data_IF_976779073046
#
_entry.id   IF_976779073046
#
_cell.length_a   1.000
_cell.length_b   1.000
_cell.length_c   1.000
_cell.angle_alpha   90.00
_cell.angle_beta   90.00
_cell.angle_gamma   90.00
#
_symmetry.space_group_name_H-M   'P 1'
#
loop_
_entity.id
_entity.type
_entity.pdbx_description
1 polymer ?
#
# COMPACT_ATOMS: atom_id res chain seq x y z
N UNK A 1 -11.43 -16.81 30.62
CA UNK A 1 -10.76 -17.66 29.47
C UNK A 1 -11.88 -17.05 28.40
N UNK A 2 -11.60 -16.09 27.37
CA UNK A 2 -12.27 -15.62 26.30
C UNK A 2 -11.83 -16.24 25.21
N UNK A 3 -13.05 -17.45 24.68
CA UNK A 3 -12.76 -18.37 23.23
C UNK A 3 -13.19 -17.98 22.07
N UNK A 4 -12.38 -17.75 21.39
CA UNK A 4 -12.35 -17.73 20.02
C UNK A 4 -12.92 -18.87 19.03
N UNK A 5 -13.75 -18.36 18.33
CA UNK A 5 -13.90 -19.52 16.82
C UNK A 5 -13.40 -18.59 15.76
N UNK A 6 -12.80 -19.64 15.30
CA UNK A 6 -12.08 -19.39 13.77
C UNK A 6 -13.04 -19.72 12.98
N UNK A 7 -13.22 -19.46 11.98
CA UNK A 7 -14.12 -20.37 10.30
C UNK A 7 -12.66 -19.96 9.41
N UNK A 8 -12.53 -20.59 8.37
CA UNK A 8 -11.74 -20.28 7.25
C UNK A 8 -12.97 -20.34 6.36
N UNK A 9 -12.94 -18.87 5.97
CA UNK A 9 -13.49 -18.24 4.77
C UNK A 9 -12.78 -17.00 3.59
N UNK A 10 -13.57 -17.20 2.38
CA UNK A 10 -12.93 -15.77 1.95
C UNK A 10 -13.59 -14.46 2.10
N UNK A 11 -13.03 -13.48 1.64
CA UNK A 11 -13.32 -12.39 1.42
C UNK A 11 -14.66 -11.78 2.01
N UNK A 12 -15.44 -12.42 1.08
CA UNK A 12 -16.76 -12.63 0.29
C UNK A 12 -17.94 -12.56 1.65
N UNK A 13 -17.34 -13.77 2.12
CA UNK A 13 -18.41 -14.97 2.55
C UNK A 13 -17.50 -13.91 4.38
N UNK A 14 -16.73 -13.93 4.26
CA UNK A 14 -16.48 -13.20 5.57
C UNK A 14 -16.99 -11.85 6.48
N UNK A 15 -17.05 -11.00 4.99
CA UNK A 15 -17.81 -10.04 5.10
C UNK A 15 -19.48 -10.18 5.13
N UNK A 16 -20.12 -10.98 4.43
CA UNK A 16 -21.16 -11.22 4.98
C UNK A 16 -21.65 -12.24 6.08
N UNK A 17 -20.53 -12.81 6.48
CA UNK A 17 -21.13 -12.92 8.28
C UNK A 17 -21.12 -12.25 9.21
N UNK A 18 -19.98 -11.04 9.20
CA UNK A 18 -20.26 -9.52 9.84
C UNK A 18 -21.12 -9.09 9.43
N UNK A 19 -22.05 -8.81 8.36
CA UNK A 19 -23.45 -8.10 7.65
C UNK A 19 -24.46 -8.61 8.33
N UNK A 20 -24.61 -10.31 8.51
CA UNK A 20 -25.41 -10.74 8.92
C UNK A 20 -25.36 -11.06 10.63
N UNK A 21 -24.05 -10.62 11.20
CA UNK A 21 -24.11 -10.87 12.45
C UNK A 21 -23.57 -12.23 13.06
N UNK A 22 -23.20 -12.86 12.29
CA UNK A 22 -22.51 -14.31 12.29
C UNK A 22 -21.06 -14.30 13.09
N UNK A 23 -20.60 -12.88 12.67
CA UNK A 23 -19.02 -12.60 13.29
C UNK A 23 -19.23 -11.83 13.67
N UNK A 24 -18.39 -11.54 14.35
CA UNK A 24 -17.69 -10.39 15.32
C UNK A 24 -16.40 -9.36 14.36
N UNK A 25 -15.65 -10.36 13.57
CA UNK A 25 -14.51 -9.69 13.39
C UNK A 25 -14.19 -10.36 12.06
N UNK A 26 -13.53 -10.11 11.05
CA UNK A 26 -13.13 -10.73 10.14
C UNK A 26 -11.83 -10.00 9.19
N UNK A 27 -10.92 -10.97 8.48
CA UNK A 27 -9.99 -10.93 8.33
C UNK A 27 -9.77 -11.06 6.53
N UNK A 28 -9.82 -9.98 5.87
CA UNK A 28 -10.13 -9.92 4.56
C UNK A 28 -8.83 -9.47 3.50
N UNK A 29 -8.44 -9.82 2.70
CA UNK A 29 -7.17 -9.62 1.46
C UNK A 29 -7.83 -8.28 0.62
N UNK A 30 -8.87 -7.48 1.13
CA UNK A 30 -9.53 -6.77 0.12
C UNK A 30 -10.20 -6.14 1.33
N UNK A 31 -10.25 -4.63 0.59
CA UNK A 31 -11.40 -3.68 1.53
C UNK A 31 -12.92 -4.20 1.15
N UNK A 32 -13.99 -4.26 2.11
CA UNK A 32 -14.87 -3.85 1.25
C UNK A 32 -15.78 -3.76 0.35
N UNK A 33 -16.54 -4.20 -0.55
CA UNK A 33 -16.76 -3.29 -1.94
C UNK A 33 -18.09 -2.34 -1.54
N UNK A 34 -18.49 -1.73 -2.57
CA UNK A 34 -19.47 -1.13 -2.87
C UNK A 34 -20.79 -1.33 -2.15
N UNK A 35 -20.88 -2.79 -3.07
CA UNK A 35 -22.22 -3.32 -2.67
C UNK A 35 -22.16 -3.95 -1.45
N UNK A 36 -21.17 -4.23 -1.15
CA UNK A 36 -20.88 -5.03 0.73
C UNK A 36 -21.25 -3.51 1.66
N UNK A 37 -20.75 -2.57 0.97
CA UNK A 37 -21.04 -0.98 2.10
C UNK A 37 -22.74 -1.14 1.88
N UNK A 38 -23.47 -1.11 0.88
CA UNK A 38 -24.64 -0.53 0.74
C UNK A 38 -25.15 -2.01 1.11
N UNK A 39 -24.94 -2.93 1.29
CA UNK A 39 -26.03 -4.37 2.49
C UNK A 39 -25.75 -4.06 3.63
N UNK A 40 -25.37 -2.59 4.52
CA UNK A 40 -25.53 -2.27 6.36
C UNK A 40 -26.90 -2.31 6.23
N UNK A 41 -27.07 -3.20 7.66
CA UNK A 41 -28.69 -2.96 7.77
C UNK A 41 -28.51 -1.56 8.74
N UNK A 42 -29.96 -1.55 9.09
CA UNK A 42 -30.34 0.06 9.62
C UNK A 42 -29.77 0.04 11.01
N UNK A 43 -29.57 -1.07 11.98
CA UNK A 43 -28.94 -1.34 12.73
C UNK A 43 -27.60 -1.22 13.06
N UNK A 44 -27.05 -0.70 12.09
CA UNK A 44 -25.00 -0.92 11.77
C UNK A 44 -25.36 0.50 11.20
N UNK A 45 -24.27 1.28 12.18
CA UNK A 45 -24.00 2.87 12.00
C UNK A 45 -22.38 3.33 11.72
N UNK A 46 -22.65 3.66 10.21
CA UNK A 46 -21.27 4.02 9.68
C UNK A 46 -20.91 3.10 8.73
N UNK A 47 -19.70 3.17 8.22
CA UNK A 47 -19.27 2.31 7.06
C UNK A 47 -18.27 1.10 7.38
N UNK A 48 -18.11 0.01 6.67
CA UNK A 48 -16.80 -0.88 7.07
C UNK A 48 -15.89 -0.19 6.95
N UNK A 49 -15.31 0.53 6.24
CA UNK A 49 -14.31 0.91 6.18
C UNK A 49 -13.74 2.27 7.02
N UNK A 50 -14.92 2.82 8.17
CA UNK A 50 -14.66 3.53 8.70
C UNK A 50 -13.41 2.98 10.00
N UNK A 51 -12.78 3.91 10.29
CA UNK A 51 -11.64 3.78 10.76
C UNK A 51 -11.67 2.81 12.42
N UNK A 52 -13.00 3.06 12.68
CA UNK A 52 -13.15 2.53 14.31
C UNK A 52 -13.73 0.93 13.92
N UNK A 53 -14.50 0.49 12.65
CA UNK A 53 -14.64 -0.08 11.92
C UNK A 53 -13.62 -1.29 11.42
N UNK A 54 -12.71 -0.60 10.77
CA UNK A 54 -11.57 -1.33 10.02
C UNK A 54 -10.21 -0.92 9.87
N UNK A 55 -9.09 -1.71 10.18
CA UNK A 55 -7.71 -1.44 9.71
C UNK A 55 -6.77 -1.97 9.08
N UNK A 56 -5.97 -1.43 8.47
CA UNK A 56 -4.92 -2.64 7.76
C UNK A 56 -4.11 -3.43 8.87
N UNK A 57 -3.88 -4.73 9.15
CA UNK A 57 -3.37 -5.33 10.29
C UNK A 57 -1.86 -5.51 9.77
N UNK A 58 -1.86 -6.05 8.41
CA UNK A 58 -0.59 -6.55 7.71
C UNK A 58 -0.49 -6.19 6.31
N UNK A 59 0.40 -6.92 5.48
CA UNK A 59 0.89 -6.89 4.19
C UNK A 59 0.87 -7.98 3.71
N UNK A 60 0.19 -8.50 3.02
CA UNK A 60 0.78 -9.85 2.05
C UNK A 60 1.31 -9.61 0.50
N UNK A 61 2.88 -10.10 0.26
CA UNK A 61 3.10 -10.05 -1.17
C UNK A 61 2.15 -10.58 -2.07
N UNK A 62 1.74 -9.83 -3.01
CA UNK A 62 1.51 -11.04 -4.41
C UNK A 62 1.76 -11.60 -5.37
N UNK A 63 2.51 -12.48 -5.92
CA UNK A 63 3.18 -12.63 -6.86
C UNK A 63 2.78 -12.83 -8.62
N UNK A 64 2.98 -12.43 -9.45
CA UNK A 64 2.52 -13.15 -10.75
C UNK A 64 3.15 -13.95 -11.22
N UNK A 65 2.92 -15.38 -11.81
CA UNK A 65 3.39 -16.22 -12.65
C UNK A 65 2.54 -16.24 -14.17
N UNK A 66 3.62 -16.51 -14.75
CA UNK A 66 2.98 -16.91 -16.20
C UNK A 66 3.58 -18.71 -16.87
N UNK A 67 2.72 -19.05 -17.63
CA UNK A 67 3.18 -20.08 -18.02
C UNK A 67 4.91 -20.57 -19.27
N UNK A 68 5.19 -21.35 -18.90
CA UNK A 68 6.42 -21.75 -19.18
C UNK A 68 6.85 -21.17 -20.38
N UNK A 69 6.10 -21.31 -21.24
CA UNK A 69 5.99 -21.33 -22.66
C UNK A 69 6.58 -19.31 -22.70
N UNK A 70 5.69 -19.05 -21.84
CA UNK A 70 5.95 -17.25 -22.44
C UNK A 70 7.23 -16.95 -21.87
N UNK A 71 7.98 -16.17 -22.69
CA UNK A 71 9.57 -16.01 -22.56
C UNK A 71 9.64 -14.55 -21.92
N UNK A 72 8.45 -13.83 -21.92
CA UNK A 72 8.78 -12.63 -20.58
C UNK A 72 8.50 -12.96 -19.38
N UNK A 73 9.14 -12.23 -18.53
CA UNK A 73 9.82 -12.51 -17.01
C UNK A 73 9.76 -11.49 -16.08
N UNK A 74 9.55 -10.29 -17.21
CA UNK A 74 9.16 -9.02 -16.71
C UNK A 74 7.94 -8.03 -16.97
N UNK A 75 7.38 -7.29 -16.35
CA UNK A 75 5.95 -6.30 -16.33
C UNK A 75 6.21 -4.97 -15.80
N UNK A 76 6.21 -3.85 -16.64
CA UNK A 76 5.95 -3.06 -15.72
C UNK A 76 4.79 -2.34 -14.92
N UNK A 77 4.69 -1.58 -13.96
CA UNK A 77 3.51 -1.45 -13.94
C UNK A 77 2.38 -1.02 -14.43
N UNK A 78 2.61 0.29 -15.36
CA UNK A 78 1.99 0.41 -16.66
C UNK A 78 1.39 -0.55 -17.58
N UNK A 79 2.10 -1.53 -17.49
CA UNK A 79 1.87 -2.63 -18.54
C UNK A 79 1.03 -3.60 -17.86
N UNK A 80 1.03 -3.69 -16.54
CA UNK A 80 0.08 -4.67 -15.88
C UNK A 80 -1.24 -3.96 -15.62
N UNK A 81 -1.16 -2.50 -15.32
CA UNK A 81 -2.47 -1.68 -15.27
C UNK A 81 -3.20 -1.89 -16.61
N UNK A 82 -2.42 -1.44 -17.77
CA UNK A 82 -2.86 -1.51 -19.39
C UNK A 82 -3.75 -3.14 -18.94
N UNK A 83 -2.89 -4.21 -19.09
CA UNK A 83 -3.50 -5.18 -19.26
C UNK A 83 -4.80 -5.83 -18.51
N UNK A 84 -5.10 -5.27 -16.98
CA UNK A 84 -5.93 -5.78 -16.90
C UNK A 84 -7.42 -4.65 -16.95
N UNK A 85 -7.21 -3.37 -17.46
CA UNK A 85 -7.91 -2.29 -18.14
C UNK A 85 -9.38 -2.78 -18.99
N UNK A 86 -9.60 -2.03 -19.74
CA UNK A 86 -10.89 -2.10 -20.61
C UNK A 86 -10.33 -2.79 -22.15
N UNK A 87 -9.29 -1.82 -22.51
CA UNK A 87 -8.34 -2.72 -23.84
C UNK A 87 -8.21 -3.85 -23.46
N UNK A 88 -7.57 -4.26 -24.67
CA UNK A 88 -7.26 -5.45 -24.65
C UNK A 88 -5.79 -5.32 -24.63
N UNK A 89 -5.27 -5.17 -23.12
CA UNK A 89 -4.05 -5.84 -22.74
C UNK A 89 -3.05 -6.80 -23.69
N UNK A 90 -2.41 -6.04 -24.48
CA UNK A 90 -1.58 -7.05 -25.22
C UNK A 90 0.32 -7.02 -24.35
N UNK A 91 0.46 -8.28 -23.96
CA UNK A 91 1.09 -8.34 -23.45
C UNK A 91 2.56 -8.57 -24.22
N UNK A 92 3.49 -7.24 -24.59
CA UNK A 92 4.06 -7.20 -25.45
C UNK A 92 5.58 -8.26 -25.52
N UNK A 93 5.65 -9.19 -26.29
CA UNK A 93 6.72 -10.31 -26.57
C UNK A 93 7.55 -9.83 -27.27
N UNK A 94 8.79 -10.13 -26.84
CA UNK A 94 10.50 -9.81 -27.24
C UNK A 94 10.52 -10.26 -28.80
N UNK A 95 9.39 -10.29 -29.56
CA UNK A 95 9.21 -10.94 -31.05
C UNK A 95 8.21 -10.27 -31.28
N UNK A 96 7.84 -9.31 -30.98
CA UNK A 96 6.51 -8.37 -32.01
C UNK A 96 5.25 -8.84 -32.15
N UNK A 97 5.04 -10.47 -31.14
CA UNK A 97 4.05 -11.16 -31.00
C UNK A 97 3.06 -10.60 -29.78
N UNK A 98 2.10 -10.18 -30.07
CA UNK A 98 1.53 -9.76 -28.54
C UNK A 98 0.21 -11.24 -28.62
N UNK A 99 0.01 -11.50 -27.18
CA UNK A 99 -1.05 -12.29 -26.74
C UNK A 99 -2.02 -11.22 -26.04
N UNK A 100 -3.36 -11.92 -26.40
CA UNK A 100 -4.20 -11.27 -24.98
C UNK A 100 -3.90 -11.49 -23.48
N UNK A 101 -3.51 -10.65 -22.52
CA UNK A 101 -3.82 -11.36 -21.27
C UNK A 101 -5.01 -11.51 -20.62
N UNK A 102 -4.96 -12.49 -19.68
CA UNK A 102 -5.94 -12.74 -18.71
C UNK A 102 -5.24 -13.39 -17.49
N UNK A 103 -6.01 -12.46 -16.34
CA UNK A 103 -5.92 -12.67 -14.85
C UNK A 103 -6.54 -14.13 -14.57
N UNK A 104 -6.15 -15.18 -14.01
CA UNK A 104 -6.22 -15.25 -12.78
C UNK A 104 -5.88 -15.91 -11.45
N UNK A 105 -6.49 -16.77 -10.24
CA UNK A 105 -5.98 -16.92 -9.85
C UNK A 105 -7.30 -17.00 -8.39
N UNK A 106 -7.04 -17.08 -7.23
CA UNK A 106 -8.41 -17.36 -6.21
C UNK A 106 -9.29 -15.52 -6.60
N UNK A 107 -10.41 -15.81 -6.23
CA UNK A 107 -11.24 -14.09 -6.12
C UNK A 107 -10.48 -13.40 -5.21
N UNK A 108 -10.15 -13.48 -3.98
CA UNK A 108 -10.12 -12.64 -3.40
C UNK A 108 -8.36 -12.11 -3.61
N UNK A 109 -7.56 -12.60 -4.47
CA UNK A 109 -6.17 -12.57 -4.80
C UNK A 109 -6.29 -11.99 -5.88
N UNK A 110 -7.29 -11.78 -6.79
CA UNK A 110 -7.71 -11.26 -7.89
C UNK A 110 -8.03 -9.70 -7.71
N UNK A 111 -9.47 -10.08 -6.74
CA UNK A 111 -9.58 -8.89 -6.25
C UNK A 111 -8.65 -7.75 -5.71
N UNK A 112 -7.56 -8.13 -4.61
CA UNK A 112 -7.11 -7.41 -4.17
C UNK A 112 -5.70 -6.85 -4.89
N UNK A 113 -5.62 -7.47 -5.87
CA UNK A 113 -4.60 -6.78 -7.15
C UNK A 113 -5.19 -5.81 -8.04
N UNK A 114 -6.70 -6.29 -8.28
CA UNK A 114 -7.75 -5.13 -8.42
C UNK A 114 -7.94 -3.99 -8.11
N UNK A 115 -7.94 -3.64 -6.34
CA UNK A 115 -7.75 -2.85 -5.78
C UNK A 115 -6.68 -2.23 -5.15
N UNK A 116 -5.71 -2.79 -4.98
CA UNK A 116 -4.41 -2.67 -5.49
C UNK A 116 -4.21 -1.47 -6.59
N UNK A 117 -4.26 -2.04 -7.85
CA UNK A 117 -4.22 -1.26 -8.85
C UNK A 117 -5.02 -0.25 -9.33
N UNK A 118 -6.25 -0.13 -8.97
CA UNK A 118 -7.33 0.70 -8.89
C UNK A 118 -8.25 0.34 -10.19
N UNK A 119 -8.08 -1.09 -10.67
CA UNK A 119 -8.90 -1.12 -11.90
C UNK A 119 -10.33 -2.11 -11.28
N UNK A 120 -10.79 -1.29 -11.03
CA UNK A 120 -12.32 -1.67 -11.22
C UNK A 120 -13.03 -2.59 -12.15
N UNK A 121 -12.69 -3.22 -12.99
CA UNK A 121 -13.35 -3.31 -14.36
C UNK A 121 -13.59 -5.16 -14.13
N UNK A 122 -14.08 -5.83 -14.01
CA UNK A 122 -14.55 -7.14 -14.09
C UNK A 122 -12.88 -8.11 -15.31
N UNK A 123 -13.08 -8.43 -14.45
CA UNK A 123 -11.80 -9.40 -15.57
C UNK A 123 -12.11 -9.97 -16.76
N UNK A 124 -11.41 -10.02 -17.90
CA UNK A 124 -11.80 -10.52 -18.91
C UNK A 124 -12.42 -12.15 -18.86
N UNK A 125 -13.46 -12.57 -19.16
CA UNK A 125 -13.99 -14.34 -19.53
C UNK A 125 -12.57 -14.96 -19.94
N UNK A 126 -11.71 -16.07 -19.38
CA UNK A 126 -11.10 -16.74 -19.84
C UNK A 126 -11.54 -17.72 -20.59
N UNK A 127 -10.47 -18.23 -21.77
CA UNK A 127 -10.55 -18.29 -22.88
C UNK A 127 -10.62 -20.14 -22.50
N UNK A 128 -11.47 -21.21 -23.26
CA UNK A 128 -11.93 -22.29 -22.96
C UNK A 128 -10.96 -23.29 -22.28
N UNK A 129 -10.99 -24.33 -21.49
CA UNK A 129 -9.95 -24.84 -20.75
C UNK A 129 -9.77 -25.76 -21.92
N UNK A 130 -7.66 -26.30 -21.85
CA UNK A 130 -7.25 -26.51 -23.42
C UNK A 130 -6.65 -25.80 -24.57
N UNK A 131 -6.81 -24.26 -24.07
CA UNK A 131 -6.55 -23.38 -24.89
C UNK A 131 -5.01 -22.94 -24.79
N UNK A 132 -4.27 -22.79 -25.00
CA UNK A 132 -2.58 -22.51 -24.66
C UNK A 132 -2.77 -21.06 -25.02
N UNK A 133 -2.68 -20.31 -23.56
CA UNK A 133 -3.13 -18.96 -23.53
C UNK A 133 -1.36 -17.96 -23.08
N UNK A 134 -0.94 -18.21 -23.55
CA UNK A 134 1.11 -17.40 -23.45
C UNK A 134 0.32 -16.25 -22.43
N UNK A 135 -0.75 -15.39 -22.90
CA UNK A 135 -0.63 -14.17 -22.24
C UNK A 135 -1.74 -14.69 -20.90
N UNK A 136 -1.69 -15.82 -20.38
CA UNK A 136 -2.21 -15.94 -18.54
C UNK A 136 -0.85 -15.77 -17.91
N UNK A 137 -1.86 -14.53 -16.95
CA UNK A 137 -1.55 -13.81 -15.67
C UNK A 137 -2.06 -14.81 -14.18
N UNK A 138 -1.29 -15.36 -13.79
CA UNK A 138 -1.81 -16.17 -12.51
C UNK A 138 -1.13 -15.35 -11.20
N UNK A 139 -2.43 -14.61 -10.37
CA UNK A 139 -1.98 -13.59 -9.23
C UNK A 139 -2.16 -14.92 -8.08
N UNK A 140 -1.28 -14.30 -7.12
CA UNK A 140 -1.10 -15.84 -5.81
C UNK A 140 -0.17 -15.13 -4.60
N UNK A 141 -0.45 -15.65 -3.53
CA UNK A 141 0.13 -15.21 -2.34
C UNK A 141 1.34 -16.43 -2.12
N UNK A 142 1.20 -17.64 -2.99
CA UNK A 142 2.20 -18.79 -2.47
C UNK A 142 2.60 -19.22 -4.52
N UNK A 143 3.65 -20.00 -4.05
CA UNK A 143 4.14 -20.65 -5.31
C UNK A 143 3.65 -21.20 -6.21
N UNK A 144 3.09 -20.90 -7.46
CA UNK A 144 2.78 -21.59 -8.24
C UNK A 144 3.40 -22.72 -9.09
N UNK A 145 3.30 -23.92 -9.07
CA UNK A 145 4.04 -25.03 -9.45
C UNK A 145 3.80 -25.11 -10.65
N UNK A 146 4.87 -25.64 -11.21
CA UNK A 146 4.94 -25.40 -12.99
C UNK A 146 5.01 -23.65 -13.89
N UNK A 147 4.35 -22.94 -13.39
CA UNK A 147 4.84 -21.80 -14.05
C UNK A 147 6.18 -20.87 -13.33
N UNK A 148 6.40 -19.89 -13.82
CA UNK A 148 7.25 -19.00 -14.01
C UNK A 148 6.79 -17.95 -13.38
N UNK A 149 7.62 -17.37 -12.77
CA UNK A 149 7.95 -15.82 -11.54
C UNK A 149 7.52 -14.51 -12.58
N UNK A 150 6.64 -13.69 -12.74
CA UNK A 150 7.18 -12.75 -13.61
C UNK A 150 7.20 -11.27 -12.24
N UNK A 151 8.45 -10.73 -12.82
CA UNK A 151 9.04 -9.55 -11.98
C UNK A 151 8.02 -8.05 -12.26
N UNK A 152 7.63 -8.18 -10.99
CA UNK A 152 7.35 -6.22 -11.40
C UNK A 152 7.96 -5.16 -11.18
N UNK A 153 8.37 -4.22 -12.46
CA UNK A 153 8.85 -3.22 -12.04
C UNK A 153 7.99 -1.97 -11.72
N UNK A 154 8.66 -1.19 -11.12
CA UNK A 154 8.80 0.31 -10.57
C UNK A 154 8.62 1.38 -11.08
N UNK A 155 9.93 1.04 -12.13
CA UNK A 155 10.65 2.03 -13.06
C UNK A 155 9.42 2.33 -14.30
N UNK A 156 9.94 3.39 -14.78
CA UNK A 156 8.98 3.88 -16.00
C UNK A 156 9.75 3.47 -17.28
N UNK A 157 9.02 2.23 -17.99
CA UNK A 157 10.07 1.72 -18.95
C UNK A 157 11.38 0.78 -18.83
N UNK A 158 11.68 1.20 -17.85
CA UNK A 158 12.87 -0.14 -17.09
C UNK A 158 12.83 -0.93 -16.71
N UNK A 159 12.95 -2.44 -16.59
CA UNK A 159 13.41 -3.63 -16.01
C UNK A 159 14.38 -3.55 -14.83
N UNK A 160 13.79 -3.21 -13.69
CA UNK A 160 14.48 -3.77 -12.38
C UNK A 160 16.15 -3.37 -12.06
N UNK A 161 16.15 -3.27 -11.20
CA UNK A 161 17.57 -2.77 -10.23
C UNK A 161 18.80 -3.53 -10.77
N UNK A 162 19.62 -2.87 -10.78
CA UNK A 162 20.88 -3.33 -11.27
C UNK A 162 21.69 -4.87 -10.16
N UNK A 163 21.81 -5.72 -10.76
CA UNK A 163 22.37 -6.71 -9.45
C UNK A 163 23.14 -6.20 -8.26
N UNK A 164 22.66 -6.52 -7.04
CA UNK A 164 23.58 -6.10 -6.17
C UNK A 164 23.19 -5.04 -5.19
N UNK A 165 22.13 -4.26 -5.55
CA UNK A 165 21.18 -3.32 -4.91
C UNK A 165 20.14 -4.53 -4.00
N UNK A 166 19.87 -4.20 -2.37
CA UNK A 166 19.17 -4.93 -2.05
C UNK A 166 17.43 -4.35 -2.75
N UNK A 167 16.53 -5.44 -3.33
CA UNK A 167 15.07 -5.28 -3.79
C UNK A 167 14.50 -4.43 -3.23
N UNK A 168 14.16 -3.64 -3.82
CA UNK A 168 12.78 -2.70 -3.65
C UNK A 168 12.06 -3.66 -3.09
N UNK A 169 10.93 -3.08 -1.64
CA UNK A 169 9.93 -4.19 -1.25
C UNK A 169 8.86 -4.58 -2.51
N UNK A 170 8.76 -5.57 -2.14
CA UNK A 170 7.59 -6.06 -3.49
C UNK A 170 6.59 -4.99 -4.02
N UNK A 171 6.58 -4.63 -4.88
CA UNK A 171 5.69 -3.65 -5.57
C UNK A 171 3.76 -4.12 -5.33
N UNK A 172 3.83 -5.40 -5.20
CA UNK A 172 2.47 -5.70 -5.10
C UNK A 172 1.87 -6.37 -3.54
N UNK A 173 1.71 -5.40 -2.86
CA UNK A 173 1.79 -5.49 -1.51
C UNK A 173 0.42 -5.29 -1.09
N UNK A 174 -0.88 -6.73 -1.09
CA UNK A 174 -1.87 -6.66 -0.76
C UNK A 174 -2.31 -6.21 1.01
N UNK A 175 -2.86 -5.10 1.38
CA UNK A 175 -3.35 -4.66 2.67
C UNK A 175 -4.48 -6.00 2.97
N UNK A 176 -4.00 -6.77 4.37
CA UNK A 176 -4.92 -7.48 4.74
C UNK A 176 -5.46 -6.62 6.34
N UNK A 177 -6.97 -6.76 5.74
CA UNK A 177 -7.86 -6.25 6.57
C UNK A 177 -8.29 -6.89 7.62
N UNK A 178 -8.44 -5.92 9.19
CA UNK A 178 -9.03 -6.35 10.21
C UNK A 178 -10.65 -5.66 10.15
N UNK A 179 -11.55 -6.05 10.04
CA UNK A 179 -13.13 -5.67 9.88
C UNK A 179 -13.94 -5.78 10.97
N UNK A 180 -14.94 -4.93 11.45
CA UNK A 180 -15.59 -5.33 12.60
C UNK A 180 -16.98 -5.21 12.06
N UNK A 181 -18.14 -5.48 12.51
CA UNK A 181 -19.50 -5.15 12.56
C UNK A 181 -19.41 -3.58 12.63
N UNK A 182 -20.22 -2.53 12.37
CA UNK A 182 -20.33 -1.64 12.46
C UNK A 182 -21.44 -1.09 13.89
N UNK A 183 -21.22 -1.59 14.59
CA UNK A 183 -21.72 -1.88 16.03
C UNK A 183 -21.13 -1.81 17.36
N UNK A 184 -21.88 -1.38 18.27
CA UNK A 184 -20.77 -1.16 19.53
C UNK A 184 -20.03 -2.50 19.84
N UNK A 185 -18.92 -2.44 19.21
CA UNK A 185 -18.18 -3.28 20.07
C UNK A 185 -17.76 -3.63 21.34
N UNK A 186 -18.06 -5.19 21.19
CA UNK A 186 -18.18 -6.08 23.02
C UNK A 186 -16.48 -5.69 23.53
N UNK A 187 -16.43 -5.51 24.87
CA UNK A 187 -15.22 -5.30 25.41
C UNK A 187 -13.88 -6.23 25.62
N UNK A 188 -14.57 -7.10 24.85
CA UNK A 188 -13.30 -8.39 24.30
C UNK A 188 -12.46 -8.15 23.16
N UNK A 189 -13.82 -7.86 22.47
CA UNK A 189 -13.31 -7.59 20.63
C UNK A 189 -12.91 -6.30 20.71
N UNK A 190 -12.69 -5.73 21.39
CA UNK A 190 -12.17 -4.16 21.68
C UNK A 190 -10.94 -4.49 21.99
N UNK A 191 -10.93 -5.25 23.16
CA UNK A 191 -9.01 -5.58 23.81
C UNK A 191 -8.38 -6.64 22.84
N UNK A 192 -8.95 -7.61 22.03
CA UNK A 192 -8.24 -8.32 20.99
C UNK A 192 -7.66 -7.30 19.96
N UNK A 193 -8.55 -6.51 19.70
CA UNK A 193 -8.39 -5.47 18.66
C UNK A 193 -7.10 -4.91 18.79
N UNK A 194 -7.44 -3.90 19.80
CA UNK A 194 -6.00 -3.14 20.75
C UNK A 194 -4.83 -4.49 21.00
N UNK A 195 -4.90 -5.27 21.28
CA UNK A 195 -3.39 -6.96 21.27
C UNK A 195 -2.89 -6.31 19.98
N UNK A 196 -4.06 -6.52 18.86
CA UNK A 196 -3.83 -7.24 17.76
C UNK A 196 -2.19 -5.64 16.89
N UNK A 197 -2.29 -4.62 17.59
CA UNK A 197 -1.44 -3.42 16.94
C UNK A 197 -0.29 -3.34 18.37
N UNK A 198 0.39 -4.28 19.00
CA UNK A 198 1.08 -4.38 20.12
C UNK A 198 2.61 -5.28 19.39
N UNK A 199 3.53 -5.10 20.20
CA UNK A 199 4.48 -5.53 19.26
C UNK A 199 4.79 -6.67 18.92
N UNK A 200 4.31 -7.49 20.08
CA UNK A 200 4.02 -8.99 20.15
C UNK A 200 3.33 -9.88 19.01
N UNK A 201 2.33 -8.77 19.00
CA UNK A 201 1.24 -8.85 17.86
C UNK A 201 1.69 -9.19 16.46
N UNK A 202 2.34 -8.32 16.22
CA UNK A 202 2.97 -7.55 15.00
C UNK A 202 4.41 -8.34 15.01
N UNK A 203 4.66 -8.92 16.22
CA UNK A 203 6.07 -10.09 16.21
C UNK A 203 5.68 -11.41 15.50
N UNK A 204 4.17 -11.66 15.97
CA UNK A 204 3.73 -13.01 15.53
C UNK A 204 3.19 -12.74 14.10
N UNK A 205 2.96 -11.74 13.63
CA UNK A 205 2.56 -11.79 12.38
C UNK A 205 3.77 -12.04 11.15
N UNK A 206 4.67 -11.00 11.73
CA UNK A 206 5.93 -11.06 10.81
C UNK A 206 6.63 -13.06 10.83
N UNK A 207 6.46 -13.49 12.18
CA UNK A 207 6.45 -15.03 12.04
C UNK A 207 5.61 -15.81 11.20
N UNK A 208 4.44 -15.24 11.01
CA UNK A 208 3.59 -16.37 10.44
C UNK A 208 3.78 -15.87 8.58
N UNK A 209 5.19 -14.79 8.52
CA UNK A 209 5.26 -14.56 6.95
C UNK A 209 5.08 -13.23 6.12
N UNK A 210 3.67 -12.58 7.10
CA UNK A 210 3.40 -11.43 6.74
C UNK A 210 4.00 -10.51 7.11
N UNK A 211 3.85 -9.19 6.49
CA UNK A 211 4.32 -8.21 6.56
C UNK A 211 4.03 -7.17 7.45
N UNK A 212 4.80 -7.42 9.22
CA UNK A 212 3.89 -6.40 9.91
C UNK A 212 3.98 -5.21 10.19
N UNK A 213 3.33 -4.40 10.30
CA UNK A 213 3.26 -3.07 10.90
C UNK A 213 4.37 -2.16 11.97
N UNK A 214 5.16 -3.29 11.92
CA UNK A 214 6.38 -2.58 13.14
C UNK A 214 7.11 -2.26 12.44
N UNK A 215 7.58 -0.69 12.77
CA UNK A 215 8.14 0.71 12.05
C UNK A 215 9.57 -0.01 11.93
N UNK A 216 10.17 -0.47 10.72
CA UNK A 216 11.57 -0.30 10.19
C UNK A 216 12.22 1.29 9.54
N UNK A 217 13.11 1.62 10.17
CA UNK A 217 14.04 2.43 9.90
C UNK A 217 15.04 1.90 8.75
N UNK A 218 15.37 3.08 7.59
CA UNK A 218 16.28 2.76 6.82
C UNK A 218 16.51 4.29 6.33
N UNK A 219 18.20 4.06 6.56
CA UNK A 219 19.18 4.84 6.21
C UNK A 219 19.50 5.75 4.96
N UNK A 220 19.51 6.42 4.74
CA UNK A 220 19.52 7.21 3.65
C UNK A 220 20.41 6.84 2.25
N UNK A 221 21.79 6.45 3.10
CA UNK A 221 22.02 5.07 2.31
C UNK A 221 22.08 3.98 1.42
N UNK A 222 20.85 3.65 2.67
CA UNK A 222 19.84 2.19 2.29
C UNK A 222 18.86 2.49 1.28
N UNK A 223 18.96 3.76 0.94
CA UNK A 223 17.57 3.94 -0.14
C UNK A 223 18.52 4.44 -1.06
N UNK A 224 19.28 4.17 -2.19
CA UNK A 224 20.04 4.25 -2.93
C UNK A 224 19.07 3.69 -4.31
N UNK A 225 18.52 3.12 -4.27
CA UNK A 225 17.64 2.73 -5.14
C UNK A 225 16.34 3.86 -5.06
N UNK A 226 16.02 4.67 -4.58
CA UNK A 226 14.99 5.83 -4.55
C UNK A 226 15.71 6.94 -5.31
N UNK A 227 16.98 7.05 -5.23
CA UNK A 227 17.37 7.87 -5.45
C UNK A 227 17.92 7.69 -6.81
N UNK A 228 18.04 6.61 -7.11
CA UNK A 228 18.09 5.82 -8.43
C UNK A 228 16.98 5.96 -9.23
N UNK A 229 15.98 5.77 -8.76
CA UNK A 229 14.28 6.16 -9.62
C UNK A 229 14.42 7.62 -9.49
N UNK A 230 14.93 8.51 -8.19
CA UNK A 230 14.98 9.52 -8.72
C UNK A 230 15.13 10.29 -9.85
N UNK A 231 16.34 10.22 -9.87
CA UNK A 231 17.50 10.33 -11.26
C UNK A 231 17.11 9.58 -12.73
N UNK A 232 16.39 8.23 -12.53
CA UNK A 232 15.98 7.42 -13.76
C UNK A 232 14.31 8.25 -14.53
N UNK A 233 13.36 8.66 -13.53
CA UNK A 233 12.28 8.79 -13.26
C UNK A 233 11.95 10.36 -13.14
N UNK A 234 12.80 11.18 -13.19
CA UNK A 234 13.04 12.58 -13.34
C UNK A 234 12.38 12.88 -14.65
N UNK A 235 10.79 13.48 -14.78
CA UNK A 235 10.52 14.48 -16.33
C UNK A 235 11.95 15.29 -15.55
N UNK A 236 11.84 16.07 -17.57
CA UNK A 236 12.98 16.82 -17.09
C UNK A 236 12.91 18.55 -16.43
N UNK A 237 11.67 17.89 -15.51
CA UNK A 237 11.06 19.70 -14.44
C UNK A 237 11.37 19.11 -13.30
N UNK A 238 12.40 18.53 -12.88
CA UNK A 238 12.83 18.04 -11.36
C UNK A 238 14.23 18.84 -11.42
N UNK A 239 14.18 19.77 -10.83
CA UNK A 239 15.82 20.34 -10.66
C UNK A 239 16.97 19.71 -9.77
N UNK A 240 17.92 19.57 -10.47
CA UNK A 240 18.76 18.75 -9.72
C UNK A 240 18.92 19.41 -8.58
N UNK A 241 19.04 20.73 -8.11
CA UNK A 241 18.92 21.59 -7.45
C UNK A 241 18.12 21.36 -6.25
N UNK A 242 17.29 20.90 -6.42
CA UNK A 242 15.88 20.20 -5.23
C UNK A 242 16.25 18.79 -4.77
N UNK A 243 16.65 18.47 -5.77
CA UNK A 243 17.24 16.55 -4.83
C UNK A 243 18.56 16.75 -4.31
N UNK A 244 19.16 17.77 -4.11
CA UNK A 244 20.35 18.20 -3.64
C UNK A 244 19.78 19.01 -2.30
N UNK A 245 19.20 19.19 -2.55
CA UNK A 245 18.26 20.40 -1.35
C UNK A 245 17.52 18.68 -0.40
N UNK A 246 17.07 18.50 -1.24
CA UNK A 246 16.46 17.23 -0.59
C UNK A 246 17.16 16.15 0.32
N UNK A 247 18.83 15.56 -0.65
CA UNK A 247 19.64 14.81 0.14
C UNK A 247 20.23 15.25 1.47
N UNK A 248 20.42 17.10 1.30
CA UNK A 248 21.63 18.02 2.87
C UNK A 248 20.22 17.84 3.66
N UNK A 249 19.00 17.80 3.68
CA UNK A 249 17.85 18.13 4.85
C UNK A 249 17.71 16.80 5.64
N UNK A 250 17.67 15.76 4.61
CA UNK A 250 17.50 14.37 4.98
C UNK A 250 18.52 14.08 5.49
N UNK A 251 20.10 14.10 5.54
CA UNK A 251 21.19 13.88 5.75
C UNK A 251 21.31 13.67 7.45
N UNK A 252 21.49 12.52 7.74
CA UNK A 252 21.53 11.71 9.44
C UNK A 252 19.94 11.50 9.64
N UNK A 253 19.17 11.62 8.89
CA UNK A 253 17.83 10.79 8.92
C UNK A 253 17.74 10.17 8.82
N UNK A 254 17.10 8.78 9.28
CA UNK A 254 16.07 7.51 9.18
C UNK A 254 15.02 7.53 8.61
N UNK A 255 14.69 7.19 7.52
CA UNK A 255 13.41 7.00 6.90
C UNK A 255 12.35 6.05 7.76
N UNK A 256 11.47 6.26 8.09
CA UNK A 256 10.55 5.25 8.70
C UNK A 256 9.58 4.62 7.39
N UNK A 257 8.94 3.24 7.60
CA UNK A 257 8.42 2.60 7.07
C UNK A 257 7.11 3.08 7.25
N UNK A 258 6.49 4.12 7.86
CA UNK A 258 5.19 4.71 8.06
C UNK A 258 5.29 5.80 7.04
N UNK A 259 4.08 5.64 6.21
CA UNK A 259 3.63 7.04 5.52
C UNK A 259 2.01 6.95 5.43
N UNK A 260 1.98 8.41 5.20
CA UNK A 260 0.56 8.86 5.34
C UNK A 260 0.26 9.10 4.09
N UNK A 261 -1.08 8.46 3.40
CA UNK A 261 -1.55 9.24 1.95
C UNK A 261 -2.98 9.33 2.39
N UNK A 262 -3.80 10.71 1.24
CA UNK A 262 -4.92 10.79 0.69
C UNK A 262 -5.51 10.50 0.08
N UNK A 263 -6.79 10.34 0.47
CA UNK A 263 -7.84 10.16 -1.03
C UNK A 263 -7.80 11.11 -1.79
N UNK A 264 -7.75 10.97 -3.06
CA UNK A 264 -7.53 11.32 -4.39
C UNK A 264 -8.27 12.93 -4.16
N UNK A 265 -7.77 14.36 -4.47
CA UNK A 265 -8.68 15.31 -4.31
C UNK A 265 -9.21 16.02 -2.68
N UNK A 266 -8.69 14.82 -1.87
CA UNK A 266 -9.11 15.14 -0.48
C UNK A 266 -7.99 15.49 0.46
N UNK A 267 -8.28 15.75 1.94
CA UNK A 267 -7.25 15.61 2.94
C UNK A 267 -7.85 14.49 3.95
N UNK A 268 -8.48 13.62 3.67
CA UNK A 268 -9.32 12.82 4.42
C UNK A 268 -8.04 11.45 3.95
N UNK A 269 -7.00 10.84 5.02
CA UNK A 269 -6.28 9.92 5.21
C UNK A 269 -7.06 8.80 4.45
N UNK A 270 -6.21 7.65 4.05
CA UNK A 270 -6.89 6.56 3.23
C UNK A 270 -6.82 5.34 4.65
N UNK A 271 -6.90 4.17 4.41
CA UNK A 271 -7.30 3.46 5.94
C UNK A 271 -6.25 2.47 5.88
N UNK A 272 -4.75 2.92 5.66
CA UNK A 272 -3.85 2.38 5.94
C UNK A 272 -3.03 3.49 6.48
N UNK A 273 -3.18 5.05 5.74
CA UNK A 273 -2.73 5.99 6.53
C UNK A 273 -3.24 6.19 8.21
N UNK A 274 -4.75 5.68 8.13
CA UNK A 274 -5.44 5.75 9.78
C UNK A 274 -4.96 4.90 10.42
N UNK A 275 -4.67 3.32 9.89
CA UNK A 275 -4.06 2.70 10.92
C UNK A 275 -2.93 3.20 11.35
N UNK A 276 -1.89 3.53 10.18
CA UNK A 276 -0.49 3.89 10.70
C UNK A 276 -0.45 5.11 12.04
N UNK A 277 -1.21 5.79 11.84
CA UNK A 277 -1.66 7.12 13.17
C UNK A 277 -2.01 6.31 14.45
N UNK A 278 -2.68 5.88 14.27
CA UNK A 278 -3.08 4.28 15.50
C UNK A 278 -1.68 3.84 15.92
N UNK A 279 -0.89 3.38 15.03
CA UNK A 279 -0.04 2.52 15.39
C UNK A 279 1.35 3.82 15.79
N UNK A 280 1.38 4.60 15.05
CA UNK A 280 1.90 6.16 16.02
C UNK A 280 1.84 6.62 16.90
N UNK A 281 1.01 6.86 17.33
CA UNK A 281 -0.04 7.34 18.41
C UNK A 281 0.74 6.06 20.12
N UNK A 282 0.59 4.92 19.52
CA UNK A 282 1.17 3.59 20.72
C UNK A 282 2.92 3.87 20.95
N UNK A 283 3.61 4.14 19.72
CA UNK A 283 5.18 4.60 19.88
C UNK A 283 5.15 5.73 20.12
N UNK A 284 4.65 7.17 20.31
CA UNK A 284 4.72 7.93 21.46
C UNK A 284 4.10 7.52 22.69
N UNK A 285 3.08 7.10 22.89
CA UNK A 285 3.41 7.15 24.37
C UNK A 285 4.09 5.58 25.23
N UNK A 286 4.99 5.02 24.04
CA UNK A 286 5.57 3.80 24.48
C UNK A 286 7.18 4.96 24.39
N UNK A 287 7.21 5.65 24.56
CA UNK A 287 8.63 6.54 24.63
C UNK A 287 9.22 6.56 23.49
N UNK A 288 8.87 5.86 22.36
CA UNK A 288 9.79 5.41 21.09
C UNK A 288 10.37 6.80 20.42
N UNK A 289 9.90 7.74 20.77
CA UNK A 289 10.51 9.31 19.89
C UNK A 289 11.14 10.29 20.86
N UNK A 290 11.38 10.36 22.68
CA UNK A 290 12.07 10.55 23.40
C UNK A 290 13.16 10.91 23.08
N UNK A 291 14.14 12.06 23.05
CA UNK A 291 14.90 12.61 22.75
C UNK A 291 15.52 12.42 20.89
N UNK A 292 14.37 12.11 20.29
CA UNK A 292 14.61 12.32 18.87
C UNK A 292 14.12 13.24 18.25
N UNK A 293 14.58 13.50 17.00
CA UNK A 293 14.22 14.84 16.38
C UNK A 293 13.40 14.06 15.30
N UNK A 294 12.39 14.61 14.75
CA UNK A 294 11.05 14.15 13.88
C UNK A 294 10.74 15.52 12.83
N UNK A 295 10.77 14.99 11.63
CA UNK A 295 10.70 15.42 10.50
C UNK A 295 9.73 14.71 9.59
N UNK A 296 8.50 15.60 9.53
CA UNK A 296 7.53 14.98 8.24
C UNK A 296 7.92 15.21 7.08
N UNK A 297 8.09 14.67 6.10
CA UNK A 297 8.27 14.73 4.57
C UNK A 297 7.34 14.49 3.81
N UNK A 298 6.54 15.79 3.08
CA UNK A 298 5.91 15.37 1.96
C UNK A 298 6.74 14.76 0.47
N UNK A 299 5.47 14.45 0.00
CA UNK A 299 5.44 14.49 -1.63
C UNK A 299 4.57 14.39 -2.59
N UNK A 300 4.57 14.77 -3.56
CA UNK A 300 3.35 14.95 -4.61
C UNK A 300 3.42 13.70 -5.48
N UNK A 301 2.77 13.42 -6.38
CA UNK A 301 2.72 13.51 -8.03
C UNK A 301 3.40 14.07 -8.61
N UNK A 302 3.53 13.38 -10.36
CA UNK A 302 4.13 14.98 -11.38
C UNK A 302 3.11 15.54 -12.13
N UNK A 303 1.61 15.69 -11.58
CA UNK A 303 0.98 16.65 -12.11
C UNK A 303 1.01 18.16 -11.47
N UNK A 304 1.00 18.75 -12.36
CA UNK A 304 1.11 20.23 -12.03
C UNK A 304 2.32 20.91 -12.10
N UNK A 305 2.47 22.33 -11.81
CA UNK A 305 4.04 22.87 -11.89
C UNK A 305 4.81 22.49 -10.39
N UNK A 306 6.31 22.50 -10.59
CA UNK A 306 6.67 22.33 -9.91
C UNK A 306 6.90 22.58 -8.57
N UNK A 307 6.62 24.27 -8.46
CA UNK A 307 6.57 24.79 -7.15
C UNK A 307 5.25 24.54 -6.56
N UNK A 308 4.12 24.29 -7.48
CA UNK A 308 2.77 23.96 -7.05
C UNK A 308 2.92 22.34 -6.20
N UNK A 309 3.60 22.02 -6.26
CA UNK A 309 3.81 20.47 -5.80
C UNK A 309 4.23 20.50 -4.25
N UNK A 310 5.89 21.20 -4.93
CA UNK A 310 6.40 21.75 -3.64
C UNK A 310 5.09 22.30 -2.06
N UNK A 311 4.76 23.17 -2.51
CA UNK A 311 3.83 23.51 -1.37
C UNK A 311 2.77 22.50 -0.89
N UNK A 312 2.20 22.17 -2.03
CA UNK A 312 0.83 20.74 -1.64
C UNK A 312 1.77 19.92 -0.79
N UNK A 313 2.59 19.53 -1.24
CA UNK A 313 3.92 18.53 -0.17
C UNK A 313 3.61 19.32 0.86
N UNK A 314 4.34 20.21 1.32
CA UNK A 314 4.82 20.97 2.77
C UNK A 314 3.60 21.11 2.92
N UNK A 315 1.93 21.34 2.60
CA UNK A 315 0.69 21.51 2.95
C UNK A 315 0.59 20.52 3.51
N UNK A 316 0.72 19.11 3.34
CA UNK A 316 0.13 17.63 3.11
C UNK A 316 0.81 17.13 4.95
N UNK A 317 2.17 17.62 4.86
CA UNK A 317 3.16 17.31 5.54
C UNK A 317 2.63 18.12 7.19
N UNK A 318 2.41 19.72 6.64
CA UNK A 318 1.78 20.02 8.14
C UNK A 318 0.36 19.45 8.67
N UNK A 319 -0.26 19.23 7.84
CA UNK A 319 -1.87 18.54 7.69
C UNK A 319 -1.64 17.48 9.28
N UNK A 320 -0.33 16.25 8.37
CA UNK A 320 -0.56 15.34 9.12
C UNK A 320 0.37 15.46 10.13
N UNK A 321 1.58 16.50 10.99
CA UNK A 321 1.74 17.14 11.96
C UNK A 321 0.60 17.25 12.86
N UNK A 322 -0.26 17.92 12.24
CA UNK A 322 -1.20 19.09 13.19
C UNK A 322 -2.06 17.85 13.52
N UNK A 323 -2.89 16.56 12.23
CA UNK A 323 -3.25 15.30 13.10
C UNK A 323 -3.14 14.79 14.26
N UNK A 324 -1.70 14.33 14.33
CA UNK A 324 -0.87 13.88 15.12
C UNK A 324 -0.99 14.59 16.54
N UNK A 325 -0.60 16.19 16.82
CA UNK A 325 -0.54 16.89 17.66
C UNK A 325 -1.98 16.59 18.09
N UNK A 326 -3.00 16.93 17.21
CA UNK A 326 -4.07 16.42 18.06
C UNK A 326 -4.61 15.29 18.71
N UNK A 327 -3.94 14.32 18.35
CA UNK A 327 -4.03 12.62 18.57
C UNK A 327 -3.29 12.38 19.92
N UNK A 328 -2.29 13.62 20.34
CA UNK A 328 -1.78 13.35 21.20
C UNK A 328 -2.01 14.02 22.24
N UNK A 329 -3.30 14.72 21.74
CA UNK A 329 -3.53 16.07 23.14
C UNK A 329 -2.23 17.11 23.28
N UNK A 330 -1.40 17.22 22.76
CA UNK A 330 -0.17 18.39 22.86
C UNK A 330 0.14 18.98 21.94
N UNK A 331 -0.20 19.92 21.70
CA UNK A 331 0.01 21.21 20.91
C UNK A 331 1.72 21.73 21.31
N UNK A 332 2.38 21.04 22.34
CA UNK A 332 3.66 21.68 22.33
C UNK A 332 4.72 20.79 21.81
N UNK A 333 4.03 19.48 21.28
CA UNK A 333 5.19 18.61 20.71
C UNK A 333 4.76 18.69 19.34
N UNK A 334 3.97 19.75 18.68
CA UNK A 334 3.61 19.76 16.97
C UNK A 334 4.61 20.63 16.68
N UNK A 335 4.81 21.93 17.65
CA UNK A 335 6.13 23.05 17.43
C UNK A 335 7.50 22.55 16.95
N UNK A 336 7.66 21.20 18.01
CA UNK A 336 9.15 20.55 18.07
C UNK A 336 9.66 19.50 16.68
N UNK A 337 8.15 19.47 16.16
CA UNK A 337 8.48 18.54 14.37
C UNK A 337 8.89 19.42 13.97
N UNK A 338 9.96 19.43 12.63
CA UNK A 338 10.07 19.83 11.62
C UNK A 338 8.83 18.69 10.30
N UNK A 339 8.96 20.11 9.49
CA UNK A 339 7.85 19.81 7.99
C UNK A 339 8.69 20.21 6.92
N UNK A 340 8.87 19.58 5.72
CA UNK A 340 8.89 19.63 4.25
C UNK A 340 8.87 18.95 3.75
N UNK A 341 8.33 19.81 2.35
CA UNK A 341 7.66 19.85 1.46
C UNK A 341 8.99 19.25 0.16
N UNK A 342 8.93 18.18 -0.93
CA UNK A 342 9.69 17.82 -1.70
C UNK A 342 9.06 17.81 -2.83
N UNK A 343 8.12 18.26 -3.01
CA UNK A 343 7.15 18.30 -4.62
C UNK A 343 7.32 16.50 -5.14
N UNK A 344 7.65 16.77 -6.46
CA UNK A 344 7.93 15.15 -6.88
C UNK A 344 9.16 14.61 -6.87
N UNK A 345 10.12 15.26 -5.39
CA UNK A 345 11.59 14.41 -5.52
C UNK A 345 11.41 13.27 -4.67
N UNK A 346 12.26 12.50 -5.08
CA UNK A 346 12.49 11.10 -4.44
C UNK A 346 10.72 9.70 -4.66
N UNK A 347 10.62 9.87 -5.86
CA UNK A 347 9.52 9.19 -6.48
C UNK A 347 9.40 7.62 -6.09
N UNK A 348 8.46 6.91 -5.37
CA UNK A 348 8.72 5.42 -5.02
C UNK A 348 8.26 4.97 -6.53
N UNK A 349 8.05 5.03 -7.67
CA UNK A 349 7.15 4.57 -8.48
C UNK A 349 6.96 5.77 -9.32
N UNK A 350 6.77 4.99 -11.19
CA UNK A 350 6.33 5.91 -11.95
C UNK A 350 5.10 6.71 -11.78
N UNK A 351 4.72 7.86 -12.46
CA UNK A 351 3.99 8.68 -12.36
C UNK A 351 2.90 8.37 -13.63
N UNK A 352 3.19 7.50 -14.55
CA UNK A 352 2.20 6.98 -15.61
C UNK A 352 1.16 6.33 -15.11
N UNK A 353 0.49 5.63 -14.04
CA UNK A 353 -0.45 5.17 -13.93
C UNK A 353 -0.76 5.74 -12.49
N UNK A 354 -2.69 5.50 -12.10
CA UNK A 354 -2.69 6.11 -11.28
C UNK A 354 -2.36 5.29 -9.61
N UNK A 355 -1.89 4.24 -9.84
CA UNK A 355 -1.53 3.64 -8.66
C UNK A 355 0.14 4.40 -8.15
N UNK A 356 0.65 4.78 -8.98
CA UNK A 356 2.02 5.06 -8.96
C UNK A 356 1.91 6.78 -8.61
N UNK A 357 1.10 7.46 -9.40
CA UNK A 357 0.46 8.66 -8.37
C UNK A 357 0.23 8.65 -6.85
N UNK A 358 -0.11 7.61 -6.57
CA UNK A 358 -0.97 7.12 -5.32
C UNK A 358 0.21 7.07 -4.57
N UNK A 359 1.02 6.20 -5.08
CA UNK A 359 2.49 5.95 -4.06
C UNK A 359 3.27 7.52 -3.92
N UNK A 360 3.14 8.14 -4.75
CA UNK A 360 4.03 9.54 -4.74
C UNK A 360 3.39 10.65 -4.02
N UNK A 361 2.08 10.80 -3.74
CA UNK A 361 0.89 11.43 -3.51
C UNK A 361 1.36 11.24 -1.58
N UNK A 362 2.00 11.09 -1.30
CA UNK A 362 2.68 10.56 0.68
C UNK A 362 3.37 11.81 1.83
N UNK A 363 2.60 11.59 2.73
CA UNK A 363 3.66 12.16 3.49
C UNK A 363 4.93 10.73 4.81
N UNK A 364 5.88 10.96 4.66
CA UNK A 364 6.97 10.25 5.37
C UNK A 364 7.23 11.00 6.43
N UNK A 365 7.65 9.56 7.75
CA UNK A 365 8.19 10.28 8.87
C UNK A 365 9.79 9.69 9.23
N UNK A 366 10.64 10.95 9.26
CA UNK A 366 12.02 10.52 9.48
C UNK A 366 12.68 11.56 10.48
N UNK A 367 13.55 10.27 11.34
CA UNK A 367 13.77 10.50 12.62
C UNK A 367 15.12 10.57 13.17
N UNK A 368 15.81 11.16 13.55
CA UNK A 368 17.23 11.67 14.16
C UNK A 368 17.20 11.08 15.32
#
# INVERSE_FOLDING_TARGET
LAVFALSDRNSRDAISDILEGRANLALTLRAATQEEQAALNEDMFGSLDHPQNSMVLAWQDLYLYSQPSNPNRFITMSQLVAMLGEEPGLWPLTAGIQYPAFLTGKDDQTQALQQLLRVFEPPRPMPPKGVNTPGRLTVSTDQVAQDTLVQVSLGCDQPMAPAGIQAPAHPLQAPIYLIAAPKKMQNITRAFWAFLLTPEAQDAVRTLGFISRSPKKTEIHGQYGLLINAILNTDMDMRTEDLRLAVLNLNGYERMSLAFRFLEGTQIMDADSQSNLQFLKRLFFAGYFEGRDMMFVGFSDSQGSAEGNVQISLDRARAVRATIATLLDDAQLSDGFEVLGLGEGLPLACNDTAWGQNQNRRVEIWVK
#
